data_IF_186624104675
#
_entry.id   IF_186624104675
#
_cell.length_a   1.000
_cell.length_b   1.000
_cell.length_c   1.000
_cell.angle_alpha   90.00
_cell.angle_beta   90.00
_cell.angle_gamma   90.00
#
_symmetry.space_group_name_H-M   'P 1'
#
loop_
_entity.id
_entity.type
_entity.pdbx_description
1 polymer ?
#
# COMPACT_ATOMS: atom_id res chain seq x y z
N UNK A 1 6.20 -4.16 -10.01
CA UNK A 1 6.80 -3.65 -11.19
C UNK A 1 8.15 -4.02 -11.25
N UNK A 2 8.56 -4.80 -11.81
CA UNK A 2 10.30 -5.45 -11.58
C UNK A 2 11.21 -3.98 -12.11
N UNK A 3 11.85 -3.60 -11.55
CA UNK A 3 13.07 -2.53 -11.53
C UNK A 3 13.73 -3.02 -11.78
N UNK A 4 14.91 -3.39 -12.90
CA UNK A 4 16.39 -3.69 -12.71
C UNK A 4 17.76 -2.59 -12.37
N UNK A 5 18.02 -2.58 -10.91
CA UNK A 5 18.83 -1.35 -10.54
C UNK A 5 20.30 -1.96 -10.23
N UNK A 6 20.96 -1.77 -11.33
CA UNK A 6 22.78 -1.96 -11.20
C UNK A 6 23.16 -1.08 -10.41
N UNK A 7 24.18 -1.63 -9.57
CA UNK A 7 25.08 -1.05 -8.79
C UNK A 7 26.41 -0.53 -9.54
N UNK A 8 26.33 0.35 -9.49
CA UNK A 8 27.46 1.37 -10.48
C UNK A 8 28.76 1.17 -8.97
N UNK A 9 29.91 1.62 -9.81
CA UNK A 9 30.53 2.50 -8.84
C UNK A 9 30.23 3.32 -7.95
N UNK A 10 30.56 3.10 -6.26
CA UNK A 10 30.03 4.04 -5.75
C UNK A 10 30.13 5.19 -5.72
N UNK A 11 29.84 6.44 -5.53
CA UNK A 11 30.31 7.75 -5.41
C UNK A 11 31.23 7.99 -3.78
N UNK A 12 32.30 8.57 -4.73
CA UNK A 12 33.62 9.00 -3.85
C UNK A 12 32.48 9.60 -2.45
N UNK A 13 33.28 9.70 -1.35
CA UNK A 13 32.75 10.21 -0.30
C UNK A 13 32.87 11.30 0.05
N UNK A 14 33.99 11.97 -0.41
CA UNK A 14 34.38 13.77 -1.01
C UNK A 14 33.28 14.46 -2.03
N UNK A 15 32.27 14.05 -2.34
CA UNK A 15 31.20 14.07 -3.74
C UNK A 15 29.63 14.14 -3.00
N UNK A 16 29.49 13.69 -1.55
CA UNK A 16 28.18 13.57 -0.88
C UNK A 16 28.17 13.22 0.39
N UNK A 17 27.17 13.55 1.20
CA UNK A 17 27.22 13.40 2.69
C UNK A 17 26.80 11.75 2.86
N UNK A 18 27.99 11.25 3.42
CA UNK A 18 27.99 9.35 3.95
C UNK A 18 26.70 9.50 5.04
N UNK A 19 25.53 10.09 4.84
CA UNK A 19 24.44 10.25 6.10
C UNK A 19 23.42 10.71 5.51
N UNK A 20 22.21 10.64 5.91
CA UNK A 20 21.34 12.04 5.69
C UNK A 20 20.38 11.66 7.41
N UNK A 21 19.67 13.09 7.33
CA UNK A 21 18.74 13.64 8.62
C UNK A 21 17.41 13.38 7.78
N UNK A 22 16.81 12.92 8.58
CA UNK A 22 15.18 12.60 8.62
C UNK A 22 14.72 12.23 6.91
N UNK A 23 13.74 12.32 6.78
CA UNK A 23 13.07 11.51 5.58
C UNK A 23 13.40 11.62 4.50
N UNK A 24 13.29 10.83 3.23
CA UNK A 24 12.99 11.36 1.95
C UNK A 24 11.61 11.97 1.66
N UNK A 25 11.89 13.00 1.05
CA UNK A 25 10.47 13.92 1.00
C UNK A 25 10.15 14.07 -0.58
N UNK A 26 11.08 14.50 -1.55
CA UNK A 26 11.49 15.17 -2.46
C UNK A 26 11.84 13.51 -3.66
N UNK A 27 11.72 13.91 -4.49
CA UNK A 27 12.55 13.26 -5.72
C UNK A 27 12.46 14.12 -6.98
N UNK A 28 13.87 14.48 -7.38
CA UNK A 28 14.49 16.06 -8.08
C UNK A 28 15.31 14.98 -9.48
N UNK A 29 14.63 15.61 -10.77
CA UNK A 29 14.75 15.15 -12.24
C UNK A 29 15.74 15.98 -12.51
N UNK A 30 17.38 15.46 -12.74
CA UNK A 30 18.23 16.09 -13.91
C UNK A 30 18.12 15.39 -14.84
N UNK A 31 19.29 15.97 -15.79
CA UNK A 31 19.92 16.02 -17.12
C UNK A 31 21.31 16.13 -17.13
N UNK A 32 22.41 15.03 -17.31
CA UNK A 32 23.75 15.75 -17.62
C UNK A 32 24.10 16.38 -18.21
N UNK A 33 22.94 16.52 -19.70
CA UNK A 33 23.45 17.34 -20.94
C UNK A 33 24.89 17.31 -21.78
N UNK A 34 25.02 16.17 -20.89
CA UNK A 34 26.49 15.21 -21.73
C UNK A 34 26.02 14.62 -23.14
N UNK A 35 26.86 14.75 -24.79
CA UNK A 35 26.66 14.24 -25.87
C UNK A 35 26.99 12.45 -25.05
N UNK A 36 26.75 12.18 -25.94
CA UNK A 36 27.15 10.35 -25.48
C UNK A 36 27.55 9.56 -24.34
N UNK A 37 27.21 10.57 -23.35
CA UNK A 37 27.20 9.45 -22.13
C UNK A 37 26.79 8.26 -21.79
N UNK A 38 27.10 7.71 -20.90
CA UNK A 38 26.33 6.62 -19.92
C UNK A 38 25.82 6.72 -18.88
N UNK A 39 24.63 5.92 -18.32
CA UNK A 39 24.74 5.75 -16.42
C UNK A 39 26.11 5.30 -15.74
N UNK A 40 26.81 4.31 -16.46
CA UNK A 40 27.79 3.26 -15.63
C UNK A 40 29.19 4.62 -16.21
N UNK A 41 29.79 5.65 -17.16
CA UNK A 41 30.12 6.28 -17.32
C UNK A 41 30.17 7.73 -15.93
N UNK A 42 29.13 7.78 -15.97
CA UNK A 42 28.71 8.53 -14.59
C UNK A 42 28.71 8.35 -13.67
N UNK A 43 28.83 7.00 -12.94
CA UNK A 43 29.02 6.33 -12.02
C UNK A 43 30.80 6.09 -11.57
N UNK A 44 31.35 6.14 -13.09
CA UNK A 44 32.71 6.22 -12.57
C UNK A 44 33.42 7.46 -12.77
N UNK A 45 32.88 8.39 -13.28
CA UNK A 45 33.74 9.65 -12.81
C UNK A 45 33.17 10.22 -11.53
N UNK A 46 32.40 9.88 -10.88
CA UNK A 46 32.16 10.53 -9.68
C UNK A 46 32.35 9.31 -8.35
N UNK A 47 32.68 8.20 -8.93
CA UNK A 47 33.77 7.62 -8.01
C UNK A 47 34.94 8.19 -7.55
N UNK A 48 35.55 8.82 -8.77
CA UNK A 48 36.80 9.70 -8.43
C UNK A 48 36.47 10.91 -7.30
N UNK A 49 37.54 11.12 -6.62
CA UNK A 49 37.37 12.37 -5.81
C UNK A 49 37.29 13.73 -6.06
N UNK A 50 36.46 14.67 -5.61
CA UNK A 50 36.75 16.38 -5.49
C UNK A 50 35.85 16.68 -6.79
N UNK A 51 34.84 15.79 -6.83
CA UNK A 51 33.87 16.20 -8.06
C UNK A 51 32.71 17.83 -7.59
N UNK A 52 32.61 17.60 -6.42
CA UNK A 52 31.82 18.58 -5.74
C UNK A 52 30.42 18.51 -6.12
N UNK A 53 30.37 17.18 -6.76
CA UNK A 53 28.45 17.23 -6.66
C UNK A 53 28.57 15.24 -6.77
N UNK A 54 26.91 15.48 -7.19
CA UNK A 54 26.75 13.71 -7.04
C UNK A 54 25.33 13.52 -7.12
N UNK A 55 24.76 12.34 -7.76
CA UNK A 55 23.82 12.21 -8.00
C UNK A 55 23.37 10.55 -7.48
N UNK A 56 22.22 10.37 -6.95
CA UNK A 56 21.68 8.75 -6.49
C UNK A 56 21.64 7.70 -7.77
N UNK A 57 20.82 8.27 -8.48
CA UNK A 57 20.53 7.50 -9.73
C UNK A 57 21.52 8.14 -11.15
N UNK A 58 21.87 7.52 -12.25
CA UNK A 58 22.16 7.86 -13.43
C UNK A 58 20.94 6.94 -14.18
N UNK A 59 20.49 7.59 -15.72
CA UNK A 59 19.97 6.16 -16.33
C UNK A 59 19.91 6.59 -17.60
N UNK A 60 20.88 6.09 -18.16
CA UNK A 60 21.41 5.94 -19.76
C UNK A 60 20.47 4.73 -20.55
N UNK A 61 21.27 4.44 -22.07
CA UNK A 61 21.10 3.30 -22.59
C UNK A 61 21.23 2.37 -21.60
N UNK A 62 22.82 2.17 -21.21
CA UNK A 62 22.91 1.10 -20.58
C UNK A 62 22.20 1.17 -19.31
N UNK A 63 21.03 1.42 -19.24
CA UNK A 63 20.26 0.87 -18.10
C UNK A 63 20.22 2.35 -16.81
N UNK A 64 19.65 1.76 -15.58
CA UNK A 64 19.65 2.42 -14.42
C UNK A 64 20.89 2.01 -13.42
N UNK A 65 21.98 2.99 -12.93
CA UNK A 65 22.77 2.36 -12.13
C UNK A 65 22.42 3.39 -10.61
N UNK A 66 22.72 2.76 -9.23
CA UNK A 66 22.87 3.83 -8.42
C UNK A 66 24.21 3.86 -8.28
N UNK A 67 24.58 5.19 -7.91
CA UNK A 67 25.59 5.59 -7.53
C UNK A 67 26.45 6.30 -6.00
N UNK A 68 25.05 6.89 -5.46
CA UNK A 68 25.12 7.24 -4.06
C UNK A 68 23.68 6.16 -3.78
N UNK A 69 24.38 5.31 -2.37
CA UNK A 69 23.17 4.75 -1.77
C UNK A 69 22.15 5.82 -0.92
N UNK A 70 20.62 5.32 -0.97
CA UNK A 70 19.48 6.49 -0.87
C UNK A 70 19.41 6.68 0.79
N UNK A 71 20.34 5.87 1.74
CA UNK A 71 21.10 6.48 3.04
C UNK A 71 21.72 7.79 3.02
N UNK A 72 22.93 7.83 1.87
CA UNK A 72 23.30 9.37 2.18
C UNK A 72 22.49 10.18 1.25
N UNK A 73 22.96 11.74 1.50
CA UNK A 73 22.31 12.19 0.72
C UNK A 73 23.54 13.08 -0.63
N UNK A 74 23.53 12.38 -1.58
CA UNK A 74 23.91 13.39 -3.05
C UNK A 74 24.20 14.87 -3.06
N UNK A 75 25.18 15.28 -3.58
CA UNK A 75 25.32 16.58 -3.74
C UNK A 75 24.78 17.04 -5.05
N UNK A 76 22.90 17.46 -5.30
CA UNK A 76 23.09 17.50 -6.43
C UNK A 76 21.90 18.80 -6.25
N UNK A 77 21.15 19.04 -5.44
CA UNK A 77 20.09 20.56 -5.54
C UNK A 77 20.76 21.20 -4.32
N UNK A 78 21.82 21.78 -5.04
CA UNK A 78 22.72 23.24 -3.99
C UNK A 78 23.44 23.69 -4.93
N UNK A 79 24.01 24.90 -4.00
CA UNK A 79 24.97 25.88 -4.21
C UNK A 79 24.94 26.99 -3.80
N UNK A 80 25.94 27.98 -4.40
CA UNK A 80 25.86 29.44 -3.51
C UNK A 80 24.41 30.33 -3.98
N UNK A 81 24.00 30.31 -4.73
CA UNK A 81 22.54 30.79 -4.48
C UNK A 81 21.32 30.47 -4.03
N UNK A 82 20.08 31.28 -3.78
CA UNK A 82 19.16 31.18 -2.60
C UNK A 82 18.55 30.06 -3.51
N UNK A 83 17.77 29.01 -2.78
CA UNK A 83 16.44 28.21 -3.13
C UNK A 83 15.68 28.92 -3.54
N UNK A 84 14.99 28.11 -4.62
CA UNK A 84 13.40 28.69 -4.83
C UNK A 84 12.56 28.01 -4.16
N UNK A 85 13.00 26.59 -4.15
CA UNK A 85 11.87 25.90 -3.31
C UNK A 85 12.17 26.33 -2.11
N UNK A 86 11.23 26.34 -1.04
CA UNK A 86 10.90 26.81 0.58
C UNK A 86 11.76 24.95 0.97
N UNK A 87 12.18 23.83 0.69
CA UNK A 87 11.90 23.01 1.99
C UNK A 87 13.20 21.80 1.47
N UNK A 88 12.69 21.64 -0.12
CA UNK A 88 14.03 20.99 -0.74
C UNK A 88 15.51 21.11 -0.48
N UNK A 89 15.98 19.90 -0.21
CA UNK A 89 17.28 19.94 -0.14
C UNK A 89 18.06 18.67 -0.15
N UNK A 90 19.13 18.73 -0.38
CA UNK A 90 20.11 17.13 -0.63
C UNK A 90 19.60 16.10 0.24
N UNK A 91 19.68 16.41 1.58
CA UNK A 91 19.18 15.94 2.74
C UNK A 91 18.10 15.23 2.86
N UNK A 92 16.63 15.61 2.03
CA UNK A 92 15.48 15.20 1.81
C UNK A 92 15.38 14.83 0.84
N UNK A 93 16.32 14.94 -0.52
CA UNK A 93 16.20 14.27 -1.86
C UNK A 93 16.82 13.40 -2.59
N UNK A 94 16.27 12.76 -2.92
CA UNK A 94 16.77 11.77 -4.16
C UNK A 94 16.65 12.75 -5.58
N UNK A 95 17.80 12.22 -6.25
CA UNK A 95 18.63 12.93 -7.59
C UNK A 95 18.47 11.97 -8.78
N UNK A 96 17.37 12.09 -9.48
CA UNK A 96 17.79 11.07 -10.70
C UNK A 96 18.80 11.84 -12.08
N UNK A 97 19.38 11.77 -12.50
CA UNK A 97 20.01 11.94 -13.83
C UNK A 97 19.56 11.33 -14.91
N UNK A 98 18.79 11.88 -15.70
CA UNK A 98 19.03 11.27 -17.19
C UNK A 98 20.68 11.81 -17.85
N UNK A 99 21.02 10.53 -18.19
CA UNK A 99 22.14 10.50 -19.22
C UNK A 99 21.65 10.61 -20.60
N UNK A 100 22.54 11.64 -21.68
CA UNK A 100 22.68 11.67 -23.22
C UNK A 100 21.38 11.50 -23.80
N UNK A 101 20.80 12.09 -24.77
CA UNK A 101 20.04 12.51 -25.74
C UNK A 101 18.51 12.28 -25.34
N UNK A 102 18.08 13.85 -24.62
CA UNK A 102 16.85 13.33 -24.30
C UNK A 102 15.66 13.30 -25.79
N UNK A 103 14.92 12.45 -26.24
CA UNK A 103 15.00 11.81 -27.38
C UNK A 103 14.37 10.74 -27.49
N UNK A 104 15.36 9.98 -26.57
CA UNK A 104 15.32 8.55 -26.71
C UNK A 104 13.90 7.80 -25.72
N UNK A 105 12.58 7.76 -26.38
CA UNK A 105 11.49 7.80 -25.48
C UNK A 105 12.14 6.47 -24.10
N UNK A 106 13.23 5.54 -24.20
CA UNK A 106 13.48 5.12 -23.44
C UNK A 106 13.63 5.44 -22.02
N UNK A 107 14.56 6.24 -21.97
CA UNK A 107 15.39 7.06 -21.31
C UNK A 107 14.22 7.97 -20.20
N UNK A 108 13.48 8.29 -20.93
CA UNK A 108 11.91 9.03 -20.39
C UNK A 108 10.97 8.06 -19.36
N UNK A 109 10.91 6.56 -20.39
CA UNK A 109 10.14 5.42 -19.28
C UNK A 109 10.78 5.13 -18.18
N UNK A 110 12.17 5.00 -18.37
CA UNK A 110 13.27 4.15 -17.92
C UNK A 110 12.99 5.12 -16.33
N UNK A 111 12.64 6.87 -16.45
CA UNK A 111 13.36 7.44 -15.56
C UNK A 111 11.82 7.49 -14.41
N UNK A 112 10.76 7.25 -15.31
CA UNK A 112 9.06 7.40 -15.13
C UNK A 112 8.82 6.07 -13.96
N UNK A 113 9.65 5.03 -14.38
CA UNK A 113 9.72 3.38 -13.53
C UNK A 113 10.12 3.96 -12.60
N UNK A 114 11.20 4.03 -12.33
CA UNK A 114 12.08 4.57 -11.73
C UNK A 114 11.63 5.52 -10.25
N UNK A 115 11.50 6.62 -11.25
CA UNK A 115 10.30 7.77 -10.40
C UNK A 115 9.31 6.85 -9.48
N UNK A 116 8.55 6.43 -9.78
CA UNK A 116 7.42 5.34 -9.52
C UNK A 116 7.49 4.94 -8.19
N UNK A 117 8.76 3.80 -8.30
CA UNK A 117 9.15 2.76 -7.67
C UNK A 117 9.93 3.56 -6.38
N UNK A 118 10.61 4.84 -6.66
CA UNK A 118 11.12 5.71 -5.32
C UNK A 118 9.80 6.60 -4.64
N UNK A 119 8.77 6.82 -5.42
CA UNK A 119 7.41 7.52 -4.49
C UNK A 119 6.81 6.24 -3.94
N UNK A 120 6.85 4.83 -4.53
CA UNK A 120 6.25 3.97 -3.34
C UNK A 120 7.11 3.30 -2.25
N UNK A 121 8.68 3.58 -2.27
CA UNK A 121 9.09 3.23 -1.55
C UNK A 121 9.48 3.79 -0.38
N UNK A 122 9.34 5.12 -0.75
CA UNK A 122 9.50 6.51 -0.01
C UNK A 122 8.23 6.98 0.82
N UNK A 123 6.93 6.88 0.20
CA UNK A 123 5.48 7.30 0.26
C UNK A 123 5.87 8.96 -0.31
N UNK A 124 6.70 9.19 -1.25
CA UNK A 124 6.64 10.22 -2.02
C UNK A 124 5.16 10.93 -2.73
N UNK A 125 4.92 11.60 -2.95
CA UNK A 125 3.62 12.23 -3.51
C UNK A 125 3.75 12.57 -4.88
N UNK A 126 3.46 12.54 -5.79
CA UNK A 126 3.71 12.96 -7.15
C UNK A 126 4.15 15.00 -7.22
N UNK A 127 3.33 15.18 -6.20
CA UNK A 127 3.59 17.17 -6.16
C UNK A 127 5.00 16.85 -6.05
N UNK A 128 5.57 16.03 -4.98
CA UNK A 128 7.08 16.20 -4.57
C UNK A 128 8.02 15.58 -5.33
N UNK A 129 7.69 15.25 -6.51
CA UNK A 129 8.86 15.16 -7.49
C UNK A 129 9.43 16.50 -8.69
N UNK A 130 9.93 16.40 -8.79
CA UNK A 130 10.30 18.46 -9.00
C UNK A 130 11.56 18.36 -10.14
N UNK A 131 11.41 19.70 -10.85
CA UNK A 131 12.97 19.85 -11.53
C UNK A 131 13.95 20.48 -10.43
N UNK A 132 15.62 20.08 -10.98
CA UNK A 132 16.51 20.91 -10.64
C UNK A 132 16.10 22.57 -10.39
N UNK A 133 15.40 22.86 -11.59
CA UNK A 133 14.85 24.32 -12.30
C UNK A 133 13.75 24.23 -10.95
N UNK A 134 13.13 23.61 -10.61
CA UNK A 134 11.91 24.24 -9.63
C UNK A 134 12.20 24.30 -8.35
N UNK A 135 13.86 23.51 -7.82
CA UNK A 135 14.67 23.98 -6.54
C UNK A 135 15.41 24.85 -6.67
N UNK A 136 16.73 25.38 -7.64
CA UNK A 136 17.58 26.10 -7.38
C UNK A 136 17.68 27.02 -8.91
N UNK A 137 16.53 27.30 -9.31
CA UNK A 137 16.39 27.94 -10.74
C UNK A 137 17.88 27.73 -11.71
N UNK A 138 18.24 26.84 -12.09
CA UNK A 138 19.07 25.77 -12.63
C UNK A 138 18.08 25.42 -14.06
N UNK A 139 19.09 25.69 -15.13
CA UNK A 139 18.36 25.11 -16.32
C UNK A 139 17.85 23.78 -16.46
N UNK A 140 17.80 23.32 -15.66
CA UNK A 140 18.03 21.46 -15.46
C UNK A 140 16.55 21.17 -14.79
N UNK A 141 15.87 19.76 -15.80
CA UNK A 141 16.53 19.15 -16.83
C UNK A 141 15.79 20.05 -18.17
N UNK A 142 16.95 20.06 -18.87
CA UNK A 142 16.70 21.67 -19.76
C UNK A 142 15.33 21.13 -20.76
N UNK A 143 15.39 19.57 -20.98
CA UNK A 143 14.15 19.38 -22.48
C UNK A 143 12.92 19.92 -21.05
N UNK A 144 12.72 19.28 -20.45
CA UNK A 144 11.73 19.76 -19.24
C UNK A 144 11.03 21.46 -19.02
N UNK A 145 12.38 22.08 -19.08
CA UNK A 145 12.26 23.54 -18.81
C UNK A 145 12.07 23.83 -19.88
N UNK A 146 12.71 23.93 -21.33
CA UNK A 146 12.39 24.48 -22.49
C UNK A 146 11.17 24.29 -23.27
N UNK A 147 10.54 22.46 -22.66
CA UNK A 147 9.50 22.22 -22.97
C UNK A 147 8.08 22.07 -22.49
N UNK A 148 8.08 23.25 -21.76
CA UNK A 148 6.83 22.73 -20.35
C UNK A 148 5.90 21.40 -20.63
N UNK A 149 5.40 21.53 -21.94
CA UNK A 149 4.18 20.23 -21.89
C UNK A 149 4.77 18.59 -22.00
N UNK A 150 6.42 18.75 -22.26
CA UNK A 150 7.41 17.50 -21.94
C UNK A 150 7.13 17.06 -20.36
N UNK A 151 7.26 17.72 -19.14
CA UNK A 151 7.21 18.10 -17.81
C UNK A 151 5.95 17.42 -17.53
N UNK A 152 4.66 18.23 -18.18
CA UNK A 152 3.29 17.49 -17.92
C UNK A 152 2.97 16.29 -18.20
N UNK A 153 3.40 16.14 -19.45
CA UNK A 153 3.39 14.94 -20.15
C UNK A 153 3.86 13.41 -19.23
N UNK A 154 5.20 14.17 -18.08
CA UNK A 154 5.90 13.67 -17.57
C UNK A 154 5.06 13.23 -16.31
N UNK A 155 4.92 14.19 -15.59
CA UNK A 155 4.01 14.21 -14.39
C UNK A 155 2.63 13.53 -14.41
N UNK A 156 1.90 13.32 -15.36
CA UNK A 156 0.98 12.96 -15.93
C UNK A 156 1.25 11.44 -15.46
N UNK A 157 2.07 10.85 -16.52
CA UNK A 157 2.80 9.27 -16.55
C UNK A 157 2.71 8.85 -15.21
N UNK A 158 2.68 9.81 -14.42
CA UNK A 158 3.43 9.51 -12.72
C UNK A 158 2.32 8.83 -12.02
N UNK A 159 1.19 9.99 -12.36
CA UNK A 159 -0.07 9.52 -11.18
C UNK A 159 -0.87 8.67 -11.92
N UNK A 160 -0.58 7.85 -13.78
CA UNK A 160 -1.35 6.89 -13.99
C UNK A 160 -1.56 5.92 -13.10
N UNK A 161 -2.10 5.35 -12.85
CA UNK A 161 -1.64 3.72 -12.44
C UNK A 161 -1.33 2.58 -13.55
N UNK A 162 -0.63 2.49 -13.34
CA UNK A 162 -0.07 0.88 -14.44
C UNK A 162 -1.23 0.00 -14.27
N UNK A 163 -2.00 -0.03 -15.38
CA UNK A 163 -3.54 -0.65 -15.65
C UNK A 163 -3.32 -2.12 -15.10
N UNK A 164 -3.67 -3.18 -14.47
CA UNK A 164 -3.20 -4.19 -14.15
C UNK A 164 -3.29 -5.23 -15.82
N UNK A 165 -1.84 -6.06 -15.85
CA UNK A 165 -1.56 -6.33 -16.80
C UNK A 165 -2.77 -7.48 -17.05
N UNK A 166 -2.85 -7.89 -18.25
CA UNK A 166 -4.14 -9.14 -18.36
C UNK A 166 -3.49 -10.55 -17.57
N UNK A 167 -2.30 -10.66 -17.35
CA UNK A 167 -2.08 -11.93 -16.25
C UNK A 167 -2.32 -11.40 -15.10
N UNK A 168 -1.94 -10.33 -14.45
CA UNK A 168 -2.25 -9.88 -13.47
C UNK A 168 -4.18 -9.94 -13.14
N UNK A 169 -4.91 -9.36 -13.91
CA UNK A 169 -6.30 -9.36 -13.96
C UNK A 169 -6.58 -10.90 -13.67
N UNK A 170 -6.35 -12.03 -14.36
CA UNK A 170 -6.73 -12.89 -14.59
C UNK A 170 -6.28 -13.86 -12.91
N UNK A 171 -4.86 -13.94 -12.80
CA UNK A 171 -4.51 -14.41 -11.55
C UNK A 171 -5.78 -13.53 -10.56
N UNK A 172 -5.77 -12.27 -10.21
CA UNK A 172 -6.48 -11.44 -9.36
C UNK A 172 -8.19 -12.04 -9.30
N UNK A 173 -8.32 -12.09 -10.38
CA UNK A 173 -9.81 -12.93 -10.74
C UNK A 173 -9.83 -13.99 -10.40
N UNK A 174 -9.22 -15.16 -10.80
CA UNK A 174 -8.91 -16.01 -10.23
C UNK A 174 -8.99 -16.44 -8.52
N UNK A 175 -8.29 -15.67 -7.55
CA UNK A 175 -8.01 -15.10 -6.54
C UNK A 175 -9.49 -14.96 -5.92
N UNK A 176 -10.01 -14.16 -6.56
CA UNK A 176 -11.76 -13.66 -5.92
C UNK A 176 -12.46 -15.09 -6.10
N UNK A 177 -12.38 -15.53 -6.92
CA UNK A 177 -13.47 -16.62 -7.68
C UNK A 177 -12.96 -17.61 -6.16
N UNK A 178 -11.74 -18.16 -5.83
CA UNK A 178 -11.69 -19.24 -4.91
C UNK A 178 -11.72 -18.38 -3.74
N UNK A 179 -12.18 -17.19 -3.29
CA UNK A 179 -12.14 -16.73 -2.30
C UNK A 179 -13.80 -16.87 -1.94
N UNK A 180 -14.29 -16.61 -3.10
CA UNK A 180 -15.92 -16.23 -2.93
C UNK A 180 -16.45 -17.58 -2.79
N UNK A 181 -15.76 -19.22 -3.07
CA UNK A 181 -16.45 -20.48 -2.90
C UNK A 181 -15.33 -20.59 -1.87
N UNK A 182 -15.18 -20.27 -0.84
CA UNK A 182 -14.08 -20.91 0.62
C UNK A 182 -15.33 -20.17 1.51
N UNK A 183 -15.98 -18.43 1.10
CA UNK A 183 -16.78 -17.95 1.46
C UNK A 183 -18.23 -18.63 2.06
N UNK A 184 -18.55 -19.14 0.72
CA UNK A 184 -19.99 -19.77 0.39
C UNK A 184 -19.53 -21.00 1.08
N UNK A 185 -18.58 -21.72 1.23
CA UNK A 185 -18.48 -23.52 1.69
C UNK A 185 -18.20 -22.55 3.48
N UNK A 186 -17.80 -21.81 4.20
CA UNK A 186 -18.08 -21.40 4.79
C UNK A 186 -19.26 -20.93 5.64
N UNK A 187 -19.82 -20.60 4.83
CA UNK A 187 -21.51 -19.78 5.38
C UNK A 187 -22.33 -21.11 5.30
N UNK A 188 -21.83 -22.08 4.60
CA UNK A 188 -22.86 -23.49 4.85
C UNK A 188 -22.61 -24.23 6.09
N UNK A 189 -21.07 -24.07 6.39
CA UNK A 189 -20.83 -25.20 7.60
C UNK A 189 -21.13 -24.45 8.62
N UNK A 190 -21.37 -22.69 8.71
CA UNK A 190 -21.95 -22.07 10.07
C UNK A 190 -23.31 -22.85 10.10
N UNK A 191 -24.15 -22.67 9.05
CA UNK A 191 -25.60 -22.90 8.87
C UNK A 191 -26.09 -24.11 9.85
N UNK A 192 -25.19 -25.12 9.41
CA UNK A 192 -25.35 -26.55 9.82
C UNK A 192 -24.73 -26.51 11.43
N UNK A 193 -23.69 -26.08 11.36
CA UNK A 193 -23.12 -25.73 12.83
C UNK A 193 -24.28 -25.06 13.85
N UNK A 194 -24.67 -23.58 13.73
CA UNK A 194 -25.98 -23.31 14.28
C UNK A 194 -27.33 -24.58 14.23
N UNK A 195 -27.80 -25.02 13.16
CA UNK A 195 -28.83 -26.25 13.73
C UNK A 195 -28.10 -27.20 14.50
N UNK A 196 -26.92 -27.57 14.67
CA UNK A 196 -26.49 -28.71 15.35
C UNK A 196 -26.79 -28.03 17.06
N UNK A 197 -26.16 -26.48 16.80
CA UNK A 197 -26.09 -26.25 18.32
C UNK A 197 -27.52 -26.05 18.84
N UNK A 198 -28.75 -25.16 18.14
CA UNK A 198 -29.96 -25.30 18.32
C UNK A 198 -30.47 -26.86 19.04
N UNK A 199 -30.32 -27.75 18.05
CA UNK A 199 -30.89 -28.93 18.65
C UNK A 199 -30.17 -29.81 19.82
N UNK A 200 -28.84 -29.65 20.08
CA UNK A 200 -28.02 -29.82 21.05
C UNK A 200 -28.10 -28.98 22.54
N UNK A 201 -28.63 -27.92 21.94
CA UNK A 201 -28.93 -26.72 23.26
C UNK A 201 -30.01 -27.13 24.54
N UNK A 202 -29.15 -27.49 25.69
CA UNK A 202 -30.22 -27.15 26.86
C UNK A 202 -30.09 -25.74 28.07
N UNK A 203 -31.82 -25.58 27.95
CA UNK A 203 -32.00 -24.42 28.72
C UNK A 203 -32.78 -25.06 30.07
N UNK A 204 -31.48 -24.39 30.91
CA UNK A 204 -31.72 -24.96 32.22
C UNK A 204 -32.32 -23.61 33.10
N UNK A 205 -32.68 -22.98 33.04
CA UNK A 205 -32.93 -21.10 33.29
C UNK A 205 -34.06 -20.69 32.58
N UNK A 206 -35.30 -20.00 32.78
CA UNK A 206 -35.85 -19.02 31.93
C UNK A 206 -34.55 -17.70 31.81
N UNK A 207 -33.69 -17.68 31.12
CA UNK A 207 -32.76 -15.85 31.40
C UNK A 207 -32.37 -15.90 29.95
N UNK A 208 -31.43 -14.72 30.06
CA UNK A 208 -30.95 -14.08 29.16
C UNK A 208 -30.05 -15.61 27.80
N UNK A 209 -30.10 -16.25 28.34
CA UNK A 209 -29.62 -18.06 27.25
C UNK A 209 -30.86 -18.48 26.59
N UNK A 210 -31.74 -18.28 27.23
CA UNK A 210 -33.27 -18.99 26.81
C UNK A 210 -33.50 -17.68 25.46
N UNK A 211 -33.70 -18.29 24.12
CA UNK A 211 -34.63 -17.71 23.19
C UNK A 211 -35.48 -16.54 23.85
N UNK A 212 -36.08 -15.47 23.47
CA UNK A 212 -36.95 -14.38 23.74
C UNK A 212 -38.14 -15.08 23.51
N UNK A 213 -38.54 -15.87 22.57
CA UNK A 213 -39.62 -16.04 21.99
C UNK A 213 -40.45 -16.90 22.71
N UNK A 214 -39.41 -17.64 23.43
CA UNK A 214 -40.07 -18.78 24.56
C UNK A 214 -40.29 -18.43 25.51
N UNK A 215 -39.60 -17.53 26.66
CA UNK A 215 -39.32 -16.95 27.79
C UNK A 215 -40.78 -16.81 28.68
N UNK A 216 -41.57 -15.93 27.72
CA UNK A 216 -42.82 -16.30 28.52
C UNK A 216 -43.88 -16.87 28.28
N UNK A 217 -43.90 -17.56 27.56
CA UNK A 217 -44.63 -19.22 27.45
C UNK A 217 -44.16 -20.23 28.31
N UNK A 218 -42.88 -20.04 29.01
CA UNK A 218 -41.84 -21.27 29.64
C UNK A 218 -42.36 -20.70 31.35
N UNK A 219 -42.61 -18.72 31.42
CA UNK A 219 -42.78 -18.78 32.48
C UNK A 219 -44.41 -18.64 32.86
N UNK A 220 -45.35 -18.76 31.94
CA UNK A 220 -46.53 -19.23 32.37
C UNK A 220 -46.53 -20.52 32.41
N UNK A 221 -45.85 -21.69 31.73
CA UNK A 221 -45.95 -22.87 32.18
C UNK A 221 -45.26 -23.15 34.08
N UNK A 222 -44.39 -22.39 34.17
CA UNK A 222 -43.58 -22.23 35.58
C UNK A 222 -45.03 -21.92 36.64
N UNK A 223 -45.58 -20.64 36.47
CA UNK A 223 -46.23 -19.99 37.09
C UNK A 223 -47.78 -20.95 37.36
N UNK A 224 -48.19 -21.84 35.96
CA UNK A 224 -48.99 -22.80 36.38
C UNK A 224 -48.99 -24.16 37.06
N UNK A 225 -47.93 -24.21 37.18
CA UNK A 225 -47.01 -25.41 38.28
C UNK A 225 -46.65 -26.34 36.85
N UNK A 226 -47.15 -26.51 35.91
CA UNK A 226 -46.83 -27.57 34.60
C UNK A 226 -45.48 -27.99 34.17
N UNK A 227 -44.12 -27.07 34.76
CA UNK A 227 -42.87 -26.71 34.43
C UNK A 227 -41.86 -26.17 35.98
N UNK A 228 -41.88 -27.87 36.43
CA UNK A 228 -41.16 -27.45 38.29
C UNK A 228 -39.72 -28.03 37.39
N UNK A 229 -38.33 -27.27 37.91
CA UNK A 229 -37.02 -27.63 38.33
C UNK A 229 -36.67 -28.99 38.76
N UNK A 230 -35.59 -29.43 38.31
CA UNK A 230 -34.85 -30.22 39.25
C UNK A 230 -34.70 -29.87 40.80
N UNK A 231 -33.74 -30.58 42.07
CA UNK A 231 -33.49 -30.19 43.03
C UNK A 231 -32.45 -28.63 42.94
N UNK A 232 -31.86 -28.28 41.87
CA UNK A 232 -31.23 -27.24 41.37
C UNK A 232 -31.74 -26.48 40.70
N UNK A 233 -33.27 -26.17 40.26
CA UNK A 233 -33.83 -25.41 39.35
C UNK A 233 -33.89 -25.26 38.28
N UNK A 234 -32.93 -26.52 37.75
CA UNK A 234 -32.69 -26.20 36.47
C UNK A 234 -33.94 -26.96 35.47
N UNK A 235 -34.52 -26.53 34.40
CA UNK A 235 -35.40 -26.85 33.72
C UNK A 235 -34.89 -28.13 32.67
N UNK A 236 -33.83 -28.14 32.14
CA UNK A 236 -33.55 -29.03 31.55
C UNK A 236 -33.94 -29.39 30.11
N UNK A 237 -34.86 -28.34 29.36
CA UNK A 237 -35.39 -28.14 28.54
C UNK A 237 -34.67 -28.07 26.98
N UNK A 238 -34.92 -28.85 25.84
CA UNK A 238 -34.47 -28.83 24.58
C UNK A 238 -34.97 -27.49 24.11
N UNK A 239 -34.85 -27.39 22.65
CA UNK A 239 -34.87 -26.82 21.52
C UNK A 239 -36.43 -27.21 21.29
N UNK A 240 -36.53 -28.58 21.43
CA UNK A 240 -37.64 -29.28 20.77
C UNK A 240 -38.84 -28.70 21.98
N UNK A 241 -38.74 -29.10 23.43
CA UNK A 241 -39.32 -28.69 24.38
C UNK A 241 -39.88 -27.49 24.83
N UNK A 242 -39.15 -26.36 24.11
CA UNK A 242 -39.62 -25.02 23.88
C UNK A 242 -40.56 -25.10 22.96
N UNK A 243 -40.64 -25.41 22.08
CA UNK A 243 -42.01 -25.39 20.84
C UNK A 243 -42.66 -25.61 21.55
N UNK A 244 -42.84 -26.86 22.14
CA UNK A 244 -44.23 -27.64 22.61
C UNK A 244 -44.96 -26.94 23.62
N UNK A 245 -44.08 -26.33 24.43
CA UNK A 245 -44.16 -25.26 25.69
C UNK A 245 -45.15 -23.91 25.11
N UNK A 246 -44.52 -23.20 23.37
CA UNK A 246 -45.10 -22.51 23.35
C UNK A 246 -46.01 -22.53 22.34
N UNK A 247 -46.43 -23.60 22.01
CA UNK A 247 -47.59 -24.23 21.21
C UNK A 247 -48.78 -24.38 22.54
N UNK A 248 -48.57 -24.62 23.27
CA UNK A 248 -49.17 -24.95 24.63
C UNK A 248 -49.81 -24.16 24.98
N UNK A 249 -48.94 -22.85 25.89
CA UNK A 249 -49.01 -21.67 26.01
C UNK A 249 -50.20 -20.91 25.03
N UNK A 250 -49.93 -20.83 23.44
CA UNK A 250 -50.89 -20.37 22.63
C UNK A 250 -52.62 -21.18 22.65
N UNK A 251 -52.14 -22.14 22.72
CA UNK A 251 -53.42 -23.10 22.99
C UNK A 251 -54.09 -22.58 24.26
N UNK A 252 -53.84 -21.19 25.44
CA UNK A 252 -54.64 -21.42 26.25
C UNK A 252 -54.20 -22.41 27.47
N UNK A 253 -53.21 -23.26 27.54
CA UNK A 253 -53.03 -24.51 28.24
C UNK A 253 -52.71 -24.39 29.79
N UNK A 254 -51.95 -22.75 29.70
CA UNK A 254 -51.44 -22.16 30.97
C UNK A 254 -52.31 -21.08 31.77
N UNK A 255 -53.80 -20.65 31.04
CA UNK A 255 -54.20 -20.02 31.45
C UNK A 255 -55.21 -20.29 32.66
N UNK A 256 -55.33 -19.63 33.61
CA UNK A 256 -55.95 -19.43 35.00
C UNK A 256 -56.74 -18.78 35.24
#
# INVERSE_FOLDING_TARGET
>A
MDIQIKQGPQCHTSNCYTYRNGDIKYIVIHFTSNNGDTALNNCNYFSGANRGASAHYFIGDDGIYQSVPDKWAAWAVGGTKIYKHPYCRNMNSISIEMCSRIGADGIVEQTIKLTRYLMNKYGVPAQNVLRHYDVWDKQCPEPFVRKPELWEKFKRKLSESEGLTMEQYNELKSLIEKQAAALSALQAENKELKAVVQSTMVYDYNDGNMPSWARTAVQAAQDYGALVGDEQGRLGLSYKDLRTICREYRCGMYDR
#
